data_IF_018241945717
#
_entry.id   IF_018241945717
#
_cell.length_a   1.000
_cell.length_b   1.000
_cell.length_c   1.000
_cell.angle_alpha   90.00
_cell.angle_beta   90.00
_cell.angle_gamma   90.00
#
_symmetry.space_group_name_H-M   'P 1'
#
loop_
_entity.id
_entity.type
_entity.pdbx_description
1 polymer ?
#
# COMPACT_ATOMS: atom_id res chain seq x y z
N UNK A 1 14.37 3.58 16.03
CA UNK A 1 13.80 2.68 14.91
C UNK A 1 13.78 3.84 13.62
N UNK A 2 14.61 2.89 12.51
CA UNK A 2 14.59 3.86 11.27
C UNK A 2 13.29 3.67 10.17
N UNK A 3 13.02 4.85 9.81
CA UNK A 3 12.21 4.75 9.25
C UNK A 3 12.68 4.74 7.25
N UNK A 4 11.90 4.26 6.08
CA UNK A 4 12.02 4.25 4.90
C UNK A 4 11.47 6.17 4.55
N UNK A 5 11.86 6.59 3.63
CA UNK A 5 11.08 7.53 2.71
C UNK A 5 10.49 7.22 1.48
N UNK A 6 9.88 7.49 1.82
CA UNK A 6 8.97 6.42 0.47
C UNK A 6 7.77 8.00 -0.26
N UNK A 7 8.44 7.97 -2.11
CA UNK A 7 8.26 9.39 -2.86
C UNK A 7 6.76 8.72 -3.25
N UNK A 8 5.51 9.66 -2.80
CA UNK A 8 3.89 9.06 -3.30
C UNK A 8 4.25 9.13 -5.25
N UNK A 9 3.83 8.20 -5.87
CA UNK A 9 3.27 8.40 -7.44
C UNK A 9 2.15 8.45 -7.48
N UNK A 10 1.73 9.52 -8.56
CA UNK A 10 -0.09 8.98 -9.04
C UNK A 10 -0.70 9.65 -7.67
N UNK A 11 -2.16 9.66 -8.32
CA UNK A 11 -3.19 9.80 -7.20
C UNK A 11 -3.94 9.17 -6.39
N UNK A 12 -3.75 7.62 -6.85
CA UNK A 12 -4.42 6.83 -5.97
C UNK A 12 -4.80 6.72 -4.42
N UNK A 13 -3.71 7.46 -4.16
CA UNK A 13 -4.42 8.07 -2.26
C UNK A 13 -4.35 9.22 -1.98
N UNK A 14 -5.05 10.18 -3.29
CA UNK A 14 -5.10 11.15 -2.70
C UNK A 14 -7.12 11.07 -2.51
N UNK A 15 -7.30 12.12 -0.98
CA UNK A 15 -6.89 13.24 -0.65
C UNK A 15 -5.56 13.15 0.37
N UNK A 16 -5.13 11.63 0.94
CA UNK A 16 -4.07 11.26 2.16
C UNK A 16 -3.17 12.08 1.80
N UNK A 17 -2.72 11.75 0.94
CA UNK A 17 -1.55 12.00 0.17
C UNK A 17 -1.79 11.70 -1.43
N UNK A 18 -0.54 13.00 -1.76
CA UNK A 18 -0.26 13.73 -3.08
C UNK A 18 0.72 13.32 -4.11
N UNK A 19 0.50 13.17 -5.33
CA UNK A 19 1.65 13.11 -6.19
C UNK A 19 3.00 13.84 -5.97
N UNK A 20 3.83 13.59 -5.46
CA UNK A 20 5.12 13.97 -5.31
C UNK A 20 5.42 14.20 -3.59
N UNK A 21 4.48 13.66 -3.22
CA UNK A 21 4.42 13.63 -1.40
C UNK A 21 6.07 12.28 -1.14
N UNK A 22 6.49 12.75 0.19
CA UNK A 22 7.63 12.40 0.38
C UNK A 22 6.94 11.63 1.91
N UNK A 23 6.95 10.39 2.27
CA UNK A 23 6.35 9.80 3.41
C UNK A 23 7.31 9.09 3.87
N UNK A 24 7.25 8.97 5.69
CA UNK A 24 8.14 7.99 6.23
C UNK A 24 7.13 6.38 6.72
N UNK A 25 8.05 5.71 6.33
CA UNK A 25 7.23 4.32 6.27
C UNK A 25 8.23 3.88 7.05
N UNK A 26 7.58 2.55 8.43
CA UNK A 26 8.46 1.99 9.14
C UNK A 26 8.79 0.38 8.53
N UNK A 27 9.99 -0.37 8.39
CA UNK A 27 10.03 -1.08 7.59
C UNK A 27 9.22 -2.61 7.89
N UNK A 28 9.06 -3.41 7.10
CA UNK A 28 8.32 -4.03 7.65
C UNK A 28 8.77 -5.35 7.81
N UNK A 29 8.53 -5.76 9.43
CA UNK A 29 9.63 -6.79 9.97
C UNK A 29 8.40 -7.83 10.75
N UNK A 30 7.41 -8.06 10.01
CA UNK A 30 6.80 -9.17 10.35
C UNK A 30 5.19 -8.70 11.45
N UNK A 31 5.77 -7.15 11.76
CA UNK A 31 4.67 -6.71 12.85
C UNK A 31 3.05 -6.93 12.68
N UNK A 32 2.45 -7.43 13.68
CA UNK A 32 0.91 -7.16 13.33
C UNK A 32 0.59 -5.91 12.52
N UNK A 33 -0.39 -6.61 11.59
CA UNK A 33 -0.75 -5.47 10.47
C UNK A 33 -2.78 -4.99 11.59
N UNK A 34 -2.87 -4.27 10.81
CA UNK A 34 -4.36 -3.52 11.70
C UNK A 34 -5.13 -2.78 10.27
N UNK A 35 -5.99 -3.25 10.48
CA UNK A 35 -6.89 -2.57 9.61
C UNK A 35 -6.75 -0.98 9.21
N UNK A 36 -7.02 -0.54 8.14
CA UNK A 36 -6.17 1.25 7.64
C UNK A 36 -5.04 1.29 7.97
N UNK A 37 -4.15 0.46 8.42
CA UNK A 37 -2.85 0.62 7.74
C UNK A 37 -2.45 0.77 6.35
N UNK A 38 -1.42 1.72 5.94
CA UNK A 38 -0.94 2.10 4.87
C UNK A 38 -0.08 1.11 4.53
N UNK A 39 0.01 0.38 3.66
CA UNK A 39 1.13 -1.02 3.22
C UNK A 39 1.78 0.07 2.01
N UNK A 40 3.06 -0.18 1.90
CA UNK A 40 4.13 -0.06 1.16
C UNK A 40 4.19 -1.48 0.10
N UNK A 41 4.09 -1.60 -1.30
CA UNK A 41 4.60 -3.40 -1.53
C UNK A 41 4.95 -3.18 -2.66
N UNK A 42 5.33 -4.57 -2.86
CA UNK A 42 5.62 -4.52 -4.55
C UNK A 42 4.70 -5.00 -5.60
N UNK A 43 4.04 -4.48 -7.03
CA UNK A 43 2.93 -5.11 -7.36
C UNK A 43 3.00 -6.46 -7.74
N UNK A 44 2.22 -7.21 -7.55
CA UNK A 44 1.74 -8.27 -7.55
C UNK A 44 1.75 -9.01 -9.01
N UNK A 45 1.85 -7.87 -9.95
CA UNK A 45 1.71 -8.05 -11.35
C UNK A 45 3.08 -7.65 -11.90
N UNK A 46 3.90 -7.22 -11.34
CA UNK A 46 5.51 -6.19 -11.83
C UNK A 46 6.14 -6.04 -10.36
N UNK A 47 7.31 -7.02 -9.81
CA UNK A 47 7.53 -6.82 -9.03
C UNK A 47 9.08 -5.54 -8.69
N UNK A 48 8.73 -5.52 -10.12
CA UNK A 48 9.52 -3.82 -10.01
C UNK A 48 8.96 -2.48 -9.93
N UNK A 49 7.45 -2.40 -9.88
CA UNK A 49 6.90 -1.39 -9.06
C UNK A 49 6.82 -1.69 -7.59
N UNK A 50 6.68 -0.47 -7.15
CA UNK A 50 6.12 0.07 -5.76
C UNK A 50 5.05 0.51 -5.92
N UNK A 51 4.06 -0.16 -4.71
CA UNK A 51 2.59 0.41 -4.38
C UNK A 51 2.48 0.79 -3.16
N UNK A 52 1.20 1.98 -3.09
CA UNK A 52 1.14 2.36 -1.66
C UNK A 52 -0.58 2.39 -1.84
N UNK A 53 -0.67 1.42 -0.96
CA UNK A 53 -2.16 1.49 -0.34
C UNK A 53 -2.89 1.20 0.94
N UNK A 54 -4.34 0.95 1.39
CA UNK A 54 -4.68 1.17 2.43
C UNK A 54 -5.49 -0.20 2.87
N UNK A 55 -4.98 -0.70 3.97
CA UNK A 55 -5.22 -2.26 4.18
C UNK A 55 -6.56 -1.99 4.47
N UNK A 56 -7.51 -2.92 3.45
CA UNK A 56 -8.89 -2.53 3.92
C UNK A 56 -9.55 -4.17 4.31
N UNK A 57 -9.15 -5.04 4.37
CA UNK A 57 -9.53 -6.96 5.12
C UNK A 57 -8.22 -7.36 5.25
N UNK A 58 -8.33 -8.49 5.72
CA UNK A 58 -7.07 -9.77 6.23
C UNK A 58 -7.95 -10.58 5.93
N UNK A 59 -7.39 -11.41 5.06
CA UNK A 59 -8.14 -12.53 4.82
C UNK A 59 -7.44 -13.65 4.95
N UNK A 60 -7.37 -15.20 5.16
CA UNK A 60 -6.48 -16.28 5.15
C UNK A 60 -5.58 -16.53 4.10
N UNK A 61 -5.98 -15.56 2.78
CA UNK A 61 -5.25 -16.36 1.70
C UNK A 61 -4.50 -14.76 1.50
N UNK A 62 -4.46 -13.68 2.09
CA UNK A 62 -3.71 -12.63 1.24
C UNK A 62 -4.64 -11.48 2.32
N UNK A 63 -3.99 -10.13 1.84
CA UNK A 63 -4.25 -8.96 2.16
C UNK A 63 -4.96 -8.37 1.12
N UNK A 64 -6.05 -7.42 1.33
CA UNK A 64 -7.24 -6.67 0.64
C UNK A 64 -6.60 -5.67 0.55
N UNK A 65 -6.37 -5.11 -0.51
CA UNK A 65 -5.99 -3.20 -0.34
C UNK A 65 -6.88 -2.55 -1.28
N UNK A 66 -6.20 -1.10 -0.82
CA UNK A 66 -7.50 -0.25 -1.93
C UNK A 66 -6.67 1.12 -1.93
N UNK A 67 -6.95 1.85 -2.73
CA UNK A 67 -6.91 2.92 -2.58
C UNK A 67 -7.53 4.08 -1.96
N UNK A 68 -7.72 5.16 -1.55
CA UNK A 68 -7.77 6.78 -1.22
C UNK A 68 -8.74 6.90 -1.41
N UNK A 69 -8.59 7.36 -3.25
CA UNK A 69 -9.11 8.00 -4.24
C UNK A 69 -10.41 7.65 -4.32
N UNK A 70 -11.51 8.61 -4.40
CA UNK A 70 -13.23 8.07 -4.13
C UNK A 70 -12.92 8.02 -6.04
N UNK A 71 -12.66 8.25 -6.97
CA UNK A 71 -12.21 7.82 -8.30
C UNK A 71 -12.66 6.50 -8.67
N UNK A 72 -12.56 5.51 -8.96
CA UNK A 72 -12.33 4.18 -8.82
C UNK A 72 -11.02 3.73 -10.07
N UNK A 73 -11.28 4.65 -11.08
CA UNK A 73 -10.20 4.87 -12.31
C UNK A 73 -8.69 5.38 -11.90
N UNK A 74 -8.68 6.13 -10.84
CA UNK A 74 -7.61 6.96 -10.16
C UNK A 74 -6.58 6.12 -9.46
N UNK A 75 -7.04 4.25 -9.45
CA UNK A 75 -6.31 3.39 -8.56
C UNK A 75 -6.22 2.21 -9.08
N UNK A 76 -5.44 1.55 -9.19
CA UNK A 76 -5.05 -0.48 -9.74
C UNK A 76 -4.78 -0.49 -8.03
N UNK A 77 -5.93 -1.97 -7.76
CA UNK A 77 -5.42 -2.06 -6.65
C UNK A 77 -6.23 -3.70 -6.48
N UNK A 78 -6.61 -4.13 -4.92
CA UNK A 78 -6.92 -5.24 -4.88
C UNK A 78 -8.49 -6.03 -5.50
N UNK A 79 -8.93 -4.67 -6.03
CA UNK A 79 -10.04 -4.72 -7.21
C UNK A 79 -9.66 -5.28 -8.65
N UNK A 80 -8.84 -5.21 -9.01
CA UNK A 80 -7.98 -5.00 -10.22
C UNK A 80 -7.30 -6.83 -10.53
N UNK A 81 -6.45 -6.80 -8.97
CA UNK A 81 -5.29 -7.78 -9.28
C UNK A 81 -5.47 -8.61 -8.07
N UNK A 82 -6.77 -8.16 -7.35
CA UNK A 82 -7.06 -10.05 -6.12
C UNK A 82 -5.89 -9.22 -4.57
N UNK A 83 -6.11 -10.19 -4.17
CA UNK A 83 -5.37 -10.15 -2.89
C UNK A 83 -3.71 -10.03 -2.90
N UNK A 84 -2.73 -9.48 -1.81
CA UNK A 84 -1.60 -9.40 -1.98
C UNK A 84 -0.74 -10.13 -1.01
N UNK A 85 0.30 -10.53 -0.97
CA UNK A 85 0.52 -11.39 0.13
C UNK A 85 1.49 -10.91 0.71
N UNK A 86 1.61 -11.13 1.81
CA UNK A 86 2.26 -10.40 3.44
C UNK A 86 4.06 -10.33 2.92
N UNK A 87 4.53 -11.18 2.28
CA UNK A 87 5.84 -11.38 1.85
C UNK A 87 6.25 -10.01 1.27
N UNK A 88 5.41 -9.24 0.06
CA UNK A 88 5.54 -8.51 -0.80
C UNK A 88 5.60 -7.14 0.04
N UNK A 89 5.23 -7.14 1.49
CA UNK A 89 5.06 -5.81 2.04
C UNK A 89 6.48 -5.33 2.41
N UNK A 90 6.92 -4.10 1.91
CA UNK A 90 8.35 -3.38 2.13
C UNK A 90 8.26 -2.42 3.53
N UNK A 91 7.03 -1.87 3.59
CA UNK A 91 6.65 -1.14 4.79
C UNK A 91 5.41 -0.34 5.44
N UNK A 92 5.15 0.20 6.65
CA UNK A 92 3.78 0.42 6.91
C UNK A 92 3.89 1.74 7.52
N UNK A 93 2.53 2.39 7.17
CA UNK A 93 2.49 3.33 7.90
C UNK A 93 1.42 3.75 8.41
N UNK A 94 1.40 4.08 10.06
CA UNK A 94 -0.39 3.93 10.93
C UNK A 94 -0.47 5.39 10.95
#
# INVERSE_FOLDING_TARGET
MESIAVVVNGDSMWPTFKDGDTIAVLPYEGQQLELNDVLVFTDPRDASRICIKRLKRIEVKGLFVEGDNPDPTASTDSHNYGLIDEQSIIGIKR
#
